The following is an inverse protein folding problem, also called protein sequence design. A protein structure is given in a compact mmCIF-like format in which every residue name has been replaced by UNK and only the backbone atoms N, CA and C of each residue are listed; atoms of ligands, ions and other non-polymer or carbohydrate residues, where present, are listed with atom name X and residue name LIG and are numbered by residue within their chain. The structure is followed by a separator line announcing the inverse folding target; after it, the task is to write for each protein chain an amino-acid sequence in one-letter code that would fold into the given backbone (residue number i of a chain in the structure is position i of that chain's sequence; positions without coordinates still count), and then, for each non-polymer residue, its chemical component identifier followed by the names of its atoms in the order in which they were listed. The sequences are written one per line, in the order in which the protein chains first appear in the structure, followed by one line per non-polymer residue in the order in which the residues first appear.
data_IF_558788199267
#
_entry.id   IF_558788199267
#
_cell.length_a   1.000
_cell.length_b   1.000
_cell.length_c   1.000
_cell.angle_alpha   90.00
_cell.angle_beta   90.00
_cell.angle_gamma   90.00
#
_symmetry.space_group_name_H-M   'P 1'
#
loop_
_entity.id
_entity.type
_entity.pdbx_description
1 polymer ?
#
# COMPACT_ATOMS: atom_id res chain seq x y z
N UNK A 1 29.74 4.04 -26.03
CA UNK A 1 29.92 5.20 -25.03
C UNK A 1 29.38 4.72 -23.83
N UNK A 2 30.37 3.96 -22.73
CA UNK A 2 29.95 3.83 -21.44
C UNK A 2 30.01 4.38 -21.30
N UNK A 3 28.76 5.28 -20.27
CA UNK A 3 29.12 6.69 -19.45
C UNK A 3 29.22 5.57 -18.14
N UNK A 4 30.47 6.07 -17.47
CA UNK A 4 31.00 5.40 -15.97
C UNK A 4 30.09 6.31 -15.12
N UNK A 5 29.78 5.68 -14.04
CA UNK A 5 28.61 6.51 -13.25
C UNK A 5 29.83 6.09 -12.06
N UNK A 6 30.00 7.21 -11.27
CA UNK A 6 30.47 7.36 -10.15
C UNK A 6 29.27 6.89 -9.20
N UNK A 7 30.35 6.68 -7.98
CA UNK A 7 29.70 5.78 -6.87
C UNK A 7 29.29 6.77 -5.83
N UNK A 8 30.03 8.08 -5.89
CA UNK A 8 29.40 9.39 -5.43
C UNK A 8 28.56 9.68 -5.97
N UNK A 9 28.32 10.18 -6.73
CA UNK A 9 27.08 10.66 -7.98
C UNK A 9 25.88 9.83 -7.40
N UNK A 10 26.05 8.33 -7.17
CA UNK A 10 25.10 7.57 -6.79
C UNK A 10 24.22 7.45 -5.34
N UNK A 11 25.47 7.78 -4.72
CA UNK A 11 25.25 8.09 -2.98
C UNK A 11 24.15 9.40 -2.93
N UNK A 12 25.02 10.68 -3.66
CA UNK A 12 24.27 12.01 -3.79
C UNK A 12 22.60 12.00 -4.28
N UNK A 13 22.56 11.28 -5.79
CA UNK A 13 21.27 10.74 -6.26
C UNK A 13 19.95 9.97 -5.14
N UNK A 14 20.81 9.03 -4.63
CA UNK A 14 19.45 7.95 -3.63
C UNK A 14 19.66 9.29 -1.83
N UNK A 15 20.61 9.99 -1.49
CA UNK A 15 20.11 11.03 -0.44
C UNK A 15 19.20 11.88 -0.94
N UNK A 16 19.25 12.54 -1.92
CA UNK A 16 17.68 13.89 -2.28
C UNK A 16 16.46 13.03 -2.68
N UNK A 17 16.82 11.35 -3.58
CA UNK A 17 15.61 10.53 -3.59
C UNK A 17 14.69 10.37 -2.34
N UNK A 18 15.98 9.32 -1.02
CA UNK A 18 15.12 9.46 -0.18
C UNK A 18 14.87 10.60 0.94
N UNK A 19 15.77 11.54 0.75
CA UNK A 19 15.11 13.43 1.55
C UNK A 19 13.57 13.57 0.92
N UNK A 20 13.66 13.50 -0.51
CA UNK A 20 12.09 13.57 -0.77
C UNK A 20 10.83 12.67 -0.32
N UNK A 21 11.06 11.64 0.57
CA UNK A 21 9.99 10.82 1.47
C UNK A 21 9.46 11.79 2.39
N UNK A 22 10.32 12.65 2.72
CA UNK A 22 9.67 13.33 4.12
C UNK A 22 8.64 14.56 3.20
N UNK A 23 9.09 15.18 2.17
CA UNK A 23 7.90 15.94 1.42
C UNK A 23 6.59 15.43 1.15
N UNK A 24 6.93 14.02 0.64
CA UNK A 24 5.65 13.22 0.30
C UNK A 24 4.79 12.91 1.56
N UNK A 25 5.73 12.37 2.46
CA UNK A 25 5.23 11.92 3.75
C UNK A 25 4.13 13.36 4.27
N UNK A 26 4.96 14.43 4.37
CA UNK A 26 3.95 15.62 4.69
C UNK A 26 2.48 16.05 4.33
N UNK A 27 3.38 16.01 2.83
CA UNK A 27 1.50 16.35 1.99
C UNK A 27 0.52 15.29 2.09
N UNK A 28 0.70 13.80 1.98
CA UNK A 28 -0.15 13.16 2.16
C UNK A 28 -1.13 13.30 4.12
N UNK A 29 -0.31 13.61 4.30
CA UNK A 29 -0.94 13.77 5.85
C UNK A 29 -1.62 15.33 5.97
N UNK A 30 -1.19 15.79 5.18
CA UNK A 30 -1.99 17.16 5.32
C UNK A 30 -3.08 17.17 4.57
N UNK A 31 -3.03 16.26 3.73
CA UNK A 31 -4.26 15.83 2.53
C UNK A 31 -5.57 14.54 3.54
N UNK A 32 -5.09 14.34 4.49
CA UNK A 32 -5.78 13.47 5.12
C UNK A 32 -6.16 14.04 6.38
N UNK A 33 -5.48 14.96 7.31
CA UNK A 33 -6.41 15.87 7.80
C UNK A 33 -7.10 17.25 7.15
N UNK A 34 -6.85 17.57 6.61
CA UNK A 34 -7.84 18.53 5.38
C UNK A 34 -9.17 17.66 5.05
N UNK A 35 -9.44 16.77 5.09
CA UNK A 35 -10.16 15.48 4.32
C UNK A 35 -10.63 16.00 3.17
N UNK A 36 -11.96 15.82 2.78
CA UNK A 36 -12.77 15.45 1.25
C UNK A 36 -13.90 16.38 1.43
N UNK A 37 -14.10 17.51 1.02
CA UNK A 37 -15.25 18.70 0.97
C UNK A 37 -16.69 18.09 0.53
N UNK A 38 -17.80 18.77 1.24
CA UNK A 38 -19.05 17.87 1.02
C UNK A 38 -19.71 18.50 -0.69
N UNK A 39 -19.99 17.21 -1.62
CA UNK A 39 -19.96 17.66 -2.82
C UNK A 39 -18.51 17.96 -3.90
N UNK A 40 -17.83 17.05 -3.35
CA UNK A 40 -16.43 16.46 -3.98
C UNK A 40 -17.21 15.12 -4.62
N UNK A 41 -16.44 14.48 -5.61
CA UNK A 41 -16.78 13.23 -6.08
C UNK A 41 -16.73 12.20 -4.78
N UNK A 42 -15.88 12.21 -4.05
CA UNK A 42 -15.48 10.97 -3.16
C UNK A 42 -16.05 11.55 -1.69
N UNK A 43 -16.49 12.93 -1.76
CA UNK A 43 -17.71 13.05 -0.48
C UNK A 43 -19.37 12.26 -1.29
N UNK A 44 -19.62 12.49 -2.31
CA UNK A 44 -21.19 12.26 -2.96
C UNK A 44 -20.85 10.62 -2.86
N UNK A 45 -19.71 9.89 -3.55
CA UNK A 45 -19.37 8.37 -3.04
C UNK A 45 -19.97 8.07 -1.67
N UNK A 46 -19.28 8.50 -1.03
CA UNK A 46 -19.37 8.17 0.97
C UNK A 46 -21.01 8.46 0.83
N UNK A 47 -21.39 9.27 0.59
CA UNK A 47 -23.04 9.92 0.80
C UNK A 47 -24.10 8.89 0.45
N UNK A 48 -23.45 8.46 -1.29
CA UNK A 48 -24.15 7.43 -1.62
C UNK A 48 -24.12 5.96 -1.22
N UNK A 49 -23.16 5.77 -0.98
CA UNK A 49 -22.55 4.67 0.20
C UNK A 49 -23.39 4.25 1.47
N UNK A 50 -24.18 5.41 1.90
CA UNK A 50 -24.87 4.87 3.28
C UNK A 50 -26.02 4.46 2.96
N UNK A 51 -27.02 3.84 3.83
CA UNK A 51 -27.97 2.48 3.27
C UNK A 51 -28.80 2.50 5.19
N UNK A 52 -29.50 3.58 5.27
CA UNK A 52 -30.37 3.00 6.92
C UNK A 52 -29.66 3.53 7.64
N UNK A 53 -29.55 2.47 8.67
CA UNK A 53 -27.81 2.49 9.65
C UNK A 53 -26.84 1.91 8.64
N UNK A 54 -26.71 1.37 7.52
CA UNK A 54 -25.72 1.05 7.30
C UNK A 54 -24.78 2.06 6.27
N UNK A 55 -23.34 2.16 6.74
CA UNK A 55 -22.52 3.20 5.71
C UNK A 55 -20.92 2.75 5.46
N UNK A 56 -20.57 2.67 4.24
CA UNK A 56 -19.16 2.57 4.62
C UNK A 56 -18.74 4.13 4.05
N UNK A 57 -17.91 3.89 5.41
CA UNK A 57 -16.79 4.84 5.12
C UNK A 57 -15.63 4.90 4.81
N UNK A 58 -15.67 5.43 2.83
CA UNK A 58 -14.70 5.61 1.63
C UNK A 58 -13.64 6.41 2.27
N UNK A 59 -14.69 7.45 2.55
CA UNK A 59 -13.50 8.84 2.65
C UNK A 59 -12.27 8.43 3.44
N UNK A 60 -13.02 8.14 5.00
CA UNK A 60 -12.05 7.77 6.00
C UNK A 60 -11.11 6.87 5.66
N UNK A 61 -11.55 5.55 4.84
CA UNK A 61 -10.56 4.37 4.37
C UNK A 61 -9.43 5.28 3.28
N UNK A 62 -9.98 6.11 2.87
CA UNK A 62 -8.88 6.62 1.88
C UNK A 62 -7.74 7.55 3.01
N UNK A 63 -8.70 8.24 3.99
CA UNK A 63 -7.57 9.19 4.67
C UNK A 63 -6.80 8.18 5.60
N UNK A 64 -6.87 6.83 6.03
CA UNK A 64 -5.92 5.65 6.55
C UNK A 64 -4.94 5.77 5.72
N UNK A 65 -5.55 4.83 4.09
CA UNK A 65 -4.43 4.76 3.62
C UNK A 65 -3.29 5.67 2.91
N UNK A 66 -3.94 7.15 3.19
CA UNK A 66 -3.17 8.69 3.20
C UNK A 66 -2.14 8.30 4.50
N UNK A 67 -2.72 8.63 5.61
CA UNK A 67 -1.81 8.39 6.65
C UNK A 67 -0.93 7.25 6.98
N UNK A 68 -1.48 5.89 6.50
CA UNK A 68 -0.38 4.79 6.32
C UNK A 68 0.61 5.11 5.68
N UNK A 69 1.03 5.35 4.28
CA UNK A 69 1.93 5.52 3.46
C UNK A 69 2.52 6.69 3.74
N UNK A 70 2.64 7.68 4.71
CA UNK A 70 2.84 9.18 5.32
C UNK A 70 3.76 8.40 6.66
N UNK A 71 3.19 7.59 7.05
CA UNK A 71 4.13 7.03 8.42
C UNK A 71 5.14 5.34 8.12
N UNK A 72 4.68 5.28 6.52
CA UNK A 72 5.75 4.28 6.32
C UNK A 72 6.55 5.07 5.38
N UNK A 73 6.74 6.24 4.93
CA UNK A 73 7.74 7.04 4.57
C UNK A 73 8.37 7.75 5.51
N UNK A 74 7.89 8.07 6.56
CA UNK A 74 8.77 8.76 7.39
C UNK A 74 9.45 7.76 8.34
N UNK A 75 8.97 6.42 8.43
CA UNK A 75 9.49 5.54 8.87
C UNK A 75 11.04 5.00 7.96
N UNK A 76 10.66 5.12 6.83
CA UNK A 76 11.51 4.60 5.87
C UNK A 76 12.94 6.03 6.14
N UNK A 77 12.77 7.16 5.77
CA UNK A 77 13.33 8.15 5.94
C UNK A 77 13.72 8.04 7.49
N UNK A 78 13.55 7.77 8.39
CA UNK A 78 14.44 7.85 9.58
C UNK A 78 15.02 6.66 9.47
N UNK A 79 15.35 5.10 9.04
CA UNK A 79 16.10 4.27 9.03
C UNK A 79 17.41 4.40 8.40
N UNK A 80 16.96 5.79 7.24
CA UNK A 80 17.93 6.25 6.47
C UNK A 80 19.09 6.90 6.86
N UNK A 81 18.15 8.35 7.34
CA UNK A 81 19.09 9.40 7.97
C UNK A 81 19.08 9.54 9.58
N UNK A 82 18.43 8.83 10.40
CA UNK A 82 18.36 9.26 11.52
C UNK A 82 19.40 8.42 12.97
N UNK A 83 19.45 6.96 11.92
CA UNK A 83 19.95 5.73 12.81
C UNK A 83 21.25 6.36 13.11
N UNK A 84 21.97 7.05 12.73
CA UNK A 84 23.54 7.46 12.81
C UNK A 84 23.66 9.17 12.34
N UNK A 85 23.72 9.72 13.01
CA UNK A 85 23.76 11.12 12.70
C UNK A 85 25.25 11.37 11.61
N UNK A 86 25.23 11.92 10.36
CA UNK A 86 25.78 12.40 9.10
C UNK A 86 26.45 10.98 8.11
N UNK A 87 25.76 9.95 8.64
CA UNK A 87 25.78 8.63 8.10
C UNK A 87 23.97 8.47 7.17
N UNK A 88 24.87 7.82 5.81
CA UNK A 88 23.83 7.26 5.21
C UNK A 88 23.74 5.65 5.28
N UNK A 89 22.33 5.24 6.26
CA UNK A 89 22.50 3.75 6.49
C UNK A 89 21.05 3.25 5.41
N UNK A 90 21.49 1.73 5.03
CA UNK A 90 20.82 1.36 3.79
C UNK A 90 20.36 -0.11 4.70
N UNK A 91 19.57 -0.26 6.06
CA UNK A 91 19.15 -1.75 6.30
C UNK A 91 17.47 -2.15 5.35
N UNK A 92 18.04 -2.73 4.59
CA UNK A 92 17.20 -3.15 3.45
C UNK A 92 16.21 -4.12 4.18
N UNK A 93 16.79 -4.84 5.39
CA UNK A 93 15.95 -5.47 5.77
C UNK A 93 14.24 -4.94 6.95
N UNK A 94 14.70 -4.14 7.13
CA UNK A 94 13.58 -2.89 7.62
C UNK A 94 13.21 -2.37 6.36
N UNK A 95 13.69 -1.52 5.60
CA UNK A 95 13.35 -0.57 4.54
C UNK A 95 12.46 -1.22 3.31
N UNK A 96 12.60 -2.77 2.92
CA UNK A 96 11.81 -2.94 1.93
C UNK A 96 10.56 -3.57 2.49
N UNK A 97 10.17 -4.22 3.49
CA UNK A 97 9.02 -3.89 4.38
C UNK A 97 7.98 -2.33 4.12
N UNK A 98 9.07 -1.09 4.94
CA UNK A 98 8.09 -0.34 4.48
C UNK A 98 7.86 0.35 3.54
N UNK A 99 9.03 0.16 1.87
CA UNK A 99 8.92 0.44 0.99
C UNK A 99 7.52 -0.07 0.54
N UNK A 100 7.07 -1.16 0.63
CA UNK A 100 6.46 -2.30 -0.17
C UNK A 100 4.86 -1.63 0.03
N UNK A 101 4.61 -1.46 1.45
CA UNK A 101 3.69 -1.22 2.07
C UNK A 101 3.12 0.38 1.44
N UNK A 102 4.04 1.39 2.06
CA UNK A 102 3.43 2.59 0.82
C UNK A 102 3.48 2.34 -0.26
N UNK A 103 4.16 2.02 -1.00
CA UNK A 103 3.86 1.30 -2.54
C UNK A 103 2.00 0.42 -2.72
N UNK A 104 1.80 -0.03 -1.92
CA UNK A 104 0.34 -0.49 -1.40
C UNK A 104 -0.53 0.49 -1.54
N UNK A 105 -0.23 1.45 -0.15
CA UNK A 105 -1.15 2.34 0.06
C UNK A 105 -1.26 3.36 -0.76
N UNK A 106 0.02 3.99 -1.44
CA UNK A 106 -0.14 4.56 -2.39
C UNK A 106 -1.12 4.53 -3.73
N UNK A 107 -0.45 3.20 -4.81
CA UNK A 107 -1.42 2.72 -5.62
C UNK A 107 -2.71 2.67 -5.35
N UNK A 108 -3.43 2.27 -3.94
CA UNK A 108 -4.68 2.20 -3.68
C UNK A 108 -5.52 3.13 -3.80
N UNK A 109 -4.50 4.08 -3.10
CA UNK A 109 -5.32 5.73 -3.43
C UNK A 109 -5.35 5.80 -4.35
N UNK A 110 -4.46 5.90 -5.53
CA UNK A 110 -4.66 6.36 -6.88
C UNK A 110 -5.50 5.07 -7.68
N UNK A 111 -5.95 4.36 -6.95
CA UNK A 111 -6.50 2.99 -7.87
C UNK A 111 -7.86 3.76 -7.46
N UNK A 112 -8.60 4.19 -6.42
CA UNK A 112 -9.95 4.37 -5.55
C UNK A 112 -10.03 5.85 -6.49
N UNK A 113 -9.63 6.69 -6.73
CA UNK A 113 -9.62 8.12 -7.30
C UNK A 113 -9.51 7.96 -9.11
N UNK A 114 -8.80 6.96 -9.53
CA UNK A 114 -8.70 6.66 -10.69
C UNK A 114 -10.01 7.04 -11.69
N UNK A 115 -10.26 7.72 -12.34
CA UNK A 115 -11.80 8.10 -13.24
C UNK A 115 -12.32 6.63 -13.69
N UNK A 116 -13.78 7.33 -13.36
CA UNK A 116 -14.71 6.00 -13.68
C UNK A 116 -15.62 6.38 -13.33
N UNK A 117 -17.11 5.58 -13.50
CA UNK A 117 -19.01 6.31 -13.14
C UNK A 117 -18.63 5.46 -11.96
N UNK A 118 -19.75 6.61 -11.13
CA UNK A 118 -19.82 6.07 -9.60
C UNK A 118 -20.21 4.76 -9.13
N UNK A 119 -20.40 3.93 -10.05
CA UNK A 119 -20.90 2.59 -9.94
C UNK A 119 -19.67 1.71 -9.90
N UNK A 120 -18.28 1.93 -10.72
CA UNK A 120 -17.30 1.59 -10.52
C UNK A 120 -16.46 1.65 -9.80
N UNK A 121 -16.76 3.07 -9.36
CA UNK A 121 -15.89 3.60 -8.03
C UNK A 121 -16.33 3.04 -6.70
N UNK A 122 -17.53 3.01 -6.43
CA UNK A 122 -17.89 1.78 -5.77
C UNK A 122 -17.50 0.56 -5.10
N UNK A 123 -17.74 -0.16 -6.62
CA UNK A 123 -17.57 -1.36 -7.12
C UNK A 123 -15.83 -1.55 -6.23
N UNK A 124 -15.43 -0.86 -6.85
CA UNK A 124 -13.85 -0.92 -6.24
C UNK A 124 -13.34 -0.42 -4.78
N UNK A 125 -14.04 0.38 -4.14
CA UNK A 125 -13.99 0.53 -2.89
C UNK A 125 -14.79 -0.44 -1.98
N UNK A 126 -15.69 -1.68 -2.24
CA UNK A 126 -16.42 -2.84 -1.79
C UNK A 126 -15.01 -3.65 -2.11
N UNK A 127 -14.63 -3.73 -3.21
CA UNK A 127 -13.27 -4.80 -3.14
C UNK A 127 -12.04 -5.21 -2.30
N UNK A 128 -11.75 -3.81 -2.04
CA UNK A 128 -10.66 -3.16 -1.20
C UNK A 128 -11.33 -3.56 -0.04
N UNK A 129 -12.40 -2.68 0.72
CA UNK A 129 -12.52 -3.00 2.37
C UNK A 129 -13.35 -4.80 2.54
N UNK A 130 -13.43 -5.03 1.63
CA UNK A 130 -14.09 -6.83 1.63
C UNK A 130 -12.86 -7.78 1.41
N UNK A 131 -11.90 -7.34 0.89
CA UNK A 131 -10.69 -7.95 0.51
C UNK A 131 -9.76 -8.25 2.12
N UNK A 132 -9.53 -6.32 2.63
CA UNK A 132 -8.80 -6.33 3.44
C UNK A 132 -9.44 -6.84 5.04
N UNK A 133 -10.63 -7.11 4.95
CA UNK A 133 -11.84 -7.85 5.85
C UNK A 133 -11.25 -9.24 5.81
N UNK A 134 -11.11 -9.87 4.94
CA UNK A 134 -10.82 -11.37 4.54
C UNK A 134 -10.17 -11.30 4.95
N UNK A 135 -8.57 -10.90 4.68
CA UNK A 135 -7.63 -11.44 5.20
C UNK A 135 -6.98 -10.78 6.47
N UNK A 136 -7.84 -9.85 7.32
CA UNK A 136 -7.95 -10.35 8.53
C UNK A 136 -8.19 -11.47 9.33
N UNK A 137 -9.38 -11.71 8.84
CA UNK A 137 -9.86 -12.90 9.04
C UNK A 137 -9.21 -14.52 9.30
N UNK A 138 -8.39 -14.88 7.40
CA UNK A 138 -7.71 -15.35 7.31
C UNK A 138 -6.46 -15.52 8.29
N UNK A 139 -5.74 -14.55 8.21
CA UNK A 139 -4.41 -13.99 8.47
C UNK A 139 -4.60 -14.53 10.42
N UNK A 140 -5.83 -14.77 11.27
CA UNK A 140 -6.49 -14.81 12.34
C UNK A 140 -6.24 -16.01 12.45
N UNK A 141 -6.90 -16.89 11.49
CA UNK A 141 -7.28 -18.36 10.97
C UNK A 141 -5.84 -19.25 11.28
N UNK A 142 -5.00 -18.35 10.09
CA UNK A 142 -3.56 -19.15 10.00
C UNK A 142 -2.77 -19.06 11.46
N UNK A 143 -3.10 -17.68 12.29
CA UNK A 143 -2.32 -17.49 13.30
C UNK A 143 -3.26 -18.38 14.68
N UNK A 144 -4.10 -19.08 14.63
CA UNK A 144 -5.07 -20.01 15.45
C UNK A 144 -4.47 -21.54 15.02
N UNK A 145 -4.37 -21.93 14.26
CA UNK A 145 -3.71 -22.83 13.45
C UNK A 145 -2.28 -23.19 13.78
N UNK A 146 -1.53 -22.19 13.45
CA UNK A 146 0.04 -22.26 14.44
C UNK A 146 0.10 -22.01 15.71
N UNK A 147 -0.52 -21.46 16.46
CA UNK A 147 -0.25 -20.97 17.67
C UNK A 147 -0.19 -22.29 18.51
N UNK A 148 -0.76 -23.59 18.50
CA UNK A 148 -0.86 -25.09 19.26
C UNK A 148 0.63 -25.44 18.99
N UNK A 149 1.55 -24.79 18.31
CA UNK A 149 2.98 -25.34 17.81
C UNK A 149 4.18 -25.02 18.60
N UNK A 150 3.57 -23.39 19.01
CA UNK A 150 4.56 -22.85 19.80
C UNK A 150 3.88 -22.93 21.40
N UNK A 151 3.16 -23.64 21.78
CA UNK A 151 3.13 -24.28 22.72
C UNK A 151 2.58 -22.42 23.97
N UNK A 152 2.39 -21.66 23.47
CA UNK A 152 1.70 -20.79 24.22
C UNK A 152 0.37 -20.24 24.45
N UNK A 153 -0.60 -21.42 23.49
CA UNK A 153 -1.95 -20.77 23.41
C UNK A 153 -2.97 -22.23 23.75
N UNK A 154 -3.43 -22.33 24.45
CA UNK A 154 -4.15 -23.58 24.54
C UNK A 154 -5.15 -23.94 23.26
N UNK A 155 -4.93 -25.36 23.16
CA UNK A 155 -6.00 -25.29 22.06
C UNK A 155 -7.44 -25.35 21.26
N UNK A 156 -8.08 -25.21 22.70
CA UNK A 156 -9.38 -24.97 22.88
C UNK A 156 -9.55 -23.27 22.46
N UNK A 157 -8.62 -21.82 23.24
CA UNK A 157 -8.88 -20.93 22.24
C UNK A 157 -8.54 -21.17 21.20
N UNK A 158 -7.23 -21.84 20.56
CA UNK A 158 -7.56 -21.73 19.03
C UNK A 158 -8.48 -22.04 18.00
N UNK A 159 -9.30 -23.37 18.43
CA UNK A 159 -10.26 -23.98 17.98
C UNK A 159 -11.20 -23.09 17.85
N UNK A 160 -11.90 -21.99 19.24
CA UNK A 160 -12.79 -20.87 19.69
C UNK A 160 -12.69 -19.87 18.66
N UNK A 161 -10.96 -19.25 18.52
CA UNK A 161 -10.53 -18.36 17.58
C UNK A 161 -11.11 -18.89 16.16
N UNK A 162 -10.96 -19.95 15.90
CA UNK A 162 -10.84 -20.58 14.49
C UNK A 162 -12.64 -20.56 14.26
N UNK A 163 -13.35 -21.03 15.10
CA UNK A 163 -14.76 -20.99 14.93
C UNK A 163 -15.28 -19.22 15.16
N UNK A 164 -15.29 -18.73 15.69
CA UNK A 164 -15.18 -17.08 15.38
C UNK A 164 -14.86 -16.06 14.07
N UNK A 165 -13.41 -16.90 13.51
CA UNK A 165 -12.93 -15.96 12.60
C UNK A 165 -13.79 -16.58 11.33
N UNK A 166 -13.96 -17.83 11.22
CA UNK A 166 -15.16 -18.50 10.19
C UNK A 166 -16.42 -18.09 10.22
N UNK A 167 -16.88 -17.47 11.20
CA UNK A 167 -18.52 -16.86 11.73
C UNK A 167 -18.64 -15.78 10.78
N UNK A 168 -17.24 -14.97 11.34
CA UNK A 168 -16.63 -13.79 10.63
C UNK A 168 -16.97 -12.94 9.31
N UNK A 169 -15.97 -14.32 8.63
CA UNK A 169 -15.79 -14.16 7.18
C UNK A 169 -17.41 -14.49 6.67
N UNK A 170 -18.16 -15.20 6.94
CA UNK A 170 -19.34 -15.51 6.50
C UNK A 170 -20.61 -14.31 6.86
N UNK A 171 -20.56 -13.82 7.90
CA UNK A 171 -20.85 -12.68 8.30
C UNK A 171 -20.70 -11.39 7.59
N UNK A 172 -19.39 -10.82 7.41
CA UNK A 172 -18.86 -9.70 6.61
C UNK A 172 -19.23 -9.92 4.81
N UNK A 173 -19.28 -11.42 4.09
CA UNK A 173 -19.35 -11.24 2.99
C UNK A 173 -20.72 -11.18 2.39
N UNK A 174 -21.95 -11.43 4.05
CA UNK A 174 -23.11 -11.45 3.66
C UNK A 174 -23.36 -9.79 4.18
N UNK A 175 -22.81 -9.18 5.04
CA UNK A 175 -22.82 -7.66 5.28
C UNK A 175 -22.79 -6.96 3.77
N UNK A 176 -21.31 -7.73 3.28
CA UNK A 176 -21.66 -6.63 2.05
C UNK A 176 -21.67 -7.12 0.66
N UNK A 177 -22.35 -8.36 0.39
CA UNK A 177 -23.07 -8.49 -0.65
C UNK A 177 -24.89 -7.96 -0.30
N UNK A 178 -25.17 -7.50 0.74
CA UNK A 178 -26.60 -6.96 0.88
C UNK A 178 -26.78 -5.77 0.97
N UNK A 179 -25.37 -5.07 1.46
CA UNK A 179 -24.83 -3.29 1.14
C UNK A 179 -24.64 -3.25 -0.53
N UNK A 180 -24.01 -3.95 -1.13
CA UNK A 180 -24.22 -3.57 -2.43
C UNK A 180 -25.39 -4.25 -3.22
N UNK A 181 -26.08 -4.66 -3.04
CA UNK A 181 -27.43 -5.01 -3.96
C UNK A 181 -28.63 -3.98 -3.34
N UNK A 182 -28.12 -3.20 -2.52
CA UNK A 182 -29.25 -1.85 -1.75
C UNK A 182 -28.69 -0.64 -2.29
N UNK A 183 -27.46 -0.50 -2.80
CA UNK A 183 -26.68 0.41 -4.10
C UNK A 183 -26.49 0.03 -5.20
N UNK A 184 -27.77 -0.91 -5.93
CA UNK A 184 -27.74 -0.74 -7.19
C UNK A 184 -26.61 -1.67 -7.82
N UNK A 185 -25.71 -2.11 -6.85
CA UNK A 185 -24.17 -2.65 -7.43
C UNK A 185 -24.11 -4.33 -7.18
N UNK A 186 -23.62 -4.81 -8.36
CA UNK A 186 -22.91 -6.15 -8.59
C UNK A 186 -22.90 -7.24 -6.83
N UNK A 187 -23.48 -7.68 -6.23
CA UNK A 187 -23.14 -8.12 -5.00
C UNK A 187 -21.66 -9.06 -5.42
N UNK A 188 -21.89 -9.96 -6.58
CA UNK A 188 -20.91 -10.78 -6.70
C UNK A 188 -19.43 -10.24 -7.27
N UNK A 189 -19.71 -9.15 -8.02
CA UNK A 189 -18.69 -8.74 -8.33
C UNK A 189 -17.94 -7.54 -7.18
N UNK A 190 -18.93 -6.98 -6.38
CA UNK A 190 -18.74 -6.14 -5.63
C UNK A 190 -17.83 -7.22 -4.05
N UNK A 191 -17.91 -8.11 -3.70
CA UNK A 191 -17.50 -9.37 -2.96
C UNK A 191 -16.19 -10.22 -3.93
N UNK A 192 -15.92 -10.41 -4.98
CA UNK A 192 -14.46 -10.39 -5.47
C UNK A 192 -13.76 -10.17 -4.77
N UNK A 193 -12.85 -11.04 -4.09
CA UNK A 193 -11.49 -10.90 -3.49
C UNK A 193 -10.24 -10.21 -4.63
N UNK A 194 -9.69 -9.28 -3.72
CA UNK A 194 -9.12 -8.47 -4.73
C UNK A 194 -7.31 -8.94 -4.18
N UNK A 195 -6.19 -9.30 -5.27
CA UNK A 195 -4.82 -9.43 -4.87
C UNK A 195 -4.39 -8.19 -4.17
N UNK A 196 -3.69 -7.54 -3.49
CA UNK A 196 -2.73 -6.37 -3.20
C UNK A 196 -1.97 -5.94 -4.62
N UNK A 197 -1.21 -6.80 -5.27
CA UNK A 197 -0.93 -6.37 -6.46
C UNK A 197 -2.01 -5.85 -7.77
N UNK A 198 -3.25 -5.91 -7.77
CA UNK A 198 -3.83 -5.83 -8.52
C UNK A 198 -4.23 -4.43 -8.81
N UNK A 199 -4.07 -3.32 -7.68
CA UNK A 199 -3.81 -2.19 -7.80
C UNK A 199 -3.08 -1.70 -8.86
N UNK A 200 -1.43 -1.93 -8.34
CA UNK A 200 -0.42 -1.30 -8.93
C UNK A 200 -0.68 -1.82 -10.46
N UNK A 201 -1.22 -3.11 -10.89
CA UNK A 201 -1.54 -4.09 -12.16
C UNK A 201 -2.45 -3.19 -12.90
N UNK A 202 -3.20 -2.68 -12.42
CA UNK A 202 -4.55 -1.97 -13.33
C UNK A 202 -4.39 -0.72 -13.21
N UNK A 203 -3.34 0.06 -13.09
CA UNK A 203 -3.39 1.42 -12.84
C UNK A 203 -1.54 1.82 -13.80
N UNK A 204 -0.79 0.82 -13.72
CA UNK A 204 0.32 1.02 -14.58
C UNK A 204 0.49 0.36 -15.38
N UNK A 205 -0.04 -1.17 -15.45
CA UNK A 205 -0.16 -2.33 -16.54
C UNK A 205 0.97 -3.02 -15.73
N UNK A 206 0.90 -4.66 -16.64
CA UNK A 206 1.90 -5.45 -16.68
C UNK A 206 3.05 -6.08 -16.65
N UNK A 207 3.58 -4.64 -17.62
CA UNK A 207 5.12 -4.48 -17.58
C UNK A 207 5.66 -3.46 -17.16
N UNK A 208 4.90 -2.53 -16.04
CA UNK A 208 5.35 -1.36 -15.58
C UNK A 208 6.48 -1.43 -14.56
N UNK A 209 7.47 -0.32 -14.57
CA UNK A 209 8.34 -0.03 -13.60
C UNK A 209 7.76 -0.93 -11.88
N UNK A 210 6.69 -0.01 -11.72
CA UNK A 210 6.20 0.31 -10.79
C UNK A 210 5.24 -1.37 -10.09
N UNK A 211 4.41 -2.04 -11.03
CA UNK A 211 4.49 -3.74 -10.81
C UNK A 211 6.11 -3.74 -10.24
N UNK A 212 6.68 -4.11 -11.31
CA UNK A 212 8.77 -4.93 -10.83
C UNK A 212 8.80 -4.62 -9.78
N UNK A 213 8.69 -3.05 -9.09
CA UNK A 213 9.16 -2.68 -8.34
C UNK A 213 8.33 -3.20 -6.72
N UNK A 214 6.99 -3.76 -6.93
CA UNK A 214 6.13 -4.00 -5.67
C UNK A 214 6.58 -5.30 -5.68
N UNK A 215 6.58 -5.64 -7.01
CA UNK A 215 6.90 -7.35 -6.82
C UNK A 215 8.22 -7.52 -6.23
N UNK A 216 9.08 -7.28 -6.57
CA UNK A 216 10.48 -7.62 -5.83
C UNK A 216 10.63 -6.92 -4.45
N UNK A 217 9.98 -5.79 -4.33
CA UNK A 217 9.88 -5.18 -3.06
C UNK A 217 8.99 -6.57 -2.21
N UNK A 218 8.18 -7.09 -2.44
CA UNK A 218 7.56 -8.00 -2.34
C UNK A 218 8.03 -9.35 -1.87
N UNK A 219 8.71 -9.82 -3.11
CA UNK A 219 9.75 -10.76 -2.84
C UNK A 219 10.87 -10.98 -1.96
N UNK A 220 11.47 -9.75 -1.61
CA UNK A 220 12.66 -9.21 -0.66
C UNK A 220 11.89 -9.43 0.66
N UNK A 221 10.90 -9.20 0.71
CA UNK A 221 10.04 -9.54 2.39
C UNK A 221 9.69 -11.14 2.41
N UNK A 222 9.62 -11.74 1.58
CA UNK A 222 9.45 -13.30 1.72
C UNK A 222 10.66 -13.89 1.65
N UNK A 223 11.72 -13.46 1.18
CA UNK A 223 13.31 -14.14 0.60
C UNK A 223 14.34 -14.06 1.65
N UNK A 224 15.57 -14.80 1.43
CA UNK A 224 16.33 -15.09 2.57
C UNK A 224 17.68 -13.92 2.72
N UNK A 225 18.26 -13.66 3.95
CA UNK A 225 19.38 -13.23 3.85
C UNK A 225 20.40 -12.88 3.07
N UNK A 226 20.71 -14.86 2.22
CA UNK A 226 21.33 -15.01 1.37
C UNK A 226 21.43 -13.34 0.06
N UNK A 227 20.23 -13.34 -0.35
CA UNK A 227 19.57 -11.91 -1.97
C UNK A 227 19.96 -11.23 -0.92
N UNK A 228 20.00 -10.55 0.12
CA UNK A 228 20.26 -9.20 0.88
C UNK A 228 21.96 -8.93 0.61
N UNK A 229 22.61 -9.87 1.06
CA UNK A 229 24.30 -10.15 0.89
C UNK A 229 24.64 -10.32 -0.27
N UNK A 230 24.26 -10.88 -1.09
CA UNK A 230 24.61 -10.45 -2.70
C UNK A 230 24.33 -9.19 -3.22
N UNK A 231 23.36 -8.51 -3.06
CA UNK A 231 22.93 -6.89 -3.51
C UNK A 231 23.90 -6.30 -2.68
N UNK A 232 24.19 -6.32 -1.47
CA UNK A 232 24.99 -5.53 -0.78
C UNK A 232 26.64 -5.48 -1.48
N UNK A 233 27.21 -6.77 -1.87
CA UNK A 233 28.14 -7.35 -2.12
C UNK A 233 28.73 -7.28 -3.65
N UNK A 234 27.79 -7.47 -4.13
CA UNK A 234 27.89 -7.23 -5.86
C UNK A 234 28.14 -5.91 -6.51
N UNK A 235 28.80 -5.67 -7.51
CA UNK A 235 28.86 -4.75 -8.05
C UNK A 235 28.04 -4.69 -9.37
N UNK A 236 27.52 -3.41 -9.97
CA UNK A 236 26.81 -3.93 -11.31
C UNK A 236 27.93 -3.44 -12.26
N UNK A 237 27.58 -4.67 -13.25
CA UNK A 237 28.70 -5.21 -14.67
C UNK A 237 29.47 -4.03 -15.10
N UNK A 238 30.43 -3.69 -15.15
CA UNK A 238 31.40 -2.71 -15.65
C UNK A 238 31.16 -1.18 -15.25
N UNK A 239 30.68 -1.37 -13.80
CA UNK A 239 30.67 0.10 -13.06
C UNK A 239 31.76 -0.53 -11.30
N UNK A 240 31.57 0.63 -10.92
CA UNK A 240 32.42 0.22 -9.09
C UNK A 240 30.91 0.57 -8.43
N UNK A 241 29.59 0.64 -9.12
CA UNK A 241 28.57 1.18 -8.03
C UNK A 241 28.26 -0.49 -7.57
N UNK A 242 27.68 -0.38 -6.08
CA UNK A 242 26.87 -1.48 -5.43
C UNK A 242 25.52 -1.98 -6.01
N UNK A 243 24.89 -2.80 -6.34
CA UNK A 243 23.82 -3.67 -6.63
C UNK A 243 23.12 -3.11 -6.03
N UNK A 244 23.08 -2.82 -4.67
CA UNK A 244 22.43 -2.36 -3.55
C UNK A 244 21.69 -0.97 -3.92
N UNK A 245 22.76 0.31 -3.97
CA UNK A 245 23.08 1.36 -3.99
C UNK A 245 21.92 1.55 -5.27
N UNK A 246 22.16 1.14 -6.37
CA UNK A 246 21.32 1.33 -7.81
C UNK A 246 20.11 1.01 -7.45
N UNK A 247 19.74 -0.56 -6.83
CA UNK A 247 18.59 -1.09 -6.72
C UNK A 247 17.82 -0.16 -5.76
N UNK A 248 18.10 0.54 -4.67
CA UNK A 248 17.55 1.45 -3.88
C UNK A 248 16.98 2.67 -4.41
N UNK A 249 18.56 3.19 -5.54
CA UNK A 249 17.90 4.46 -5.93
C UNK A 249 16.55 4.12 -6.93
N UNK A 250 16.48 2.90 -7.37
CA UNK A 250 15.15 2.82 -8.41
C UNK A 250 13.62 2.87 -7.64
N UNK A 251 13.77 1.74 -6.53
CA UNK A 251 13.14 2.11 -5.27
C UNK A 251 12.75 3.21 -5.14
N UNK A 252 13.72 4.03 -4.80
CA UNK A 252 13.01 5.53 -4.13
C UNK A 252 12.50 6.07 -5.29
N UNK A 253 13.22 6.15 -6.06
CA UNK A 253 12.40 6.95 -7.15
C UNK A 253 11.15 6.72 -8.24
N UNK A 254 11.03 5.04 -7.68
CA UNK A 254 9.37 4.67 -7.75
C UNK A 254 8.27 4.90 -7.05
N UNK A 255 8.81 4.83 -5.84
CA UNK A 255 8.07 5.46 -4.64
C UNK A 255 8.12 7.06 -4.49
N UNK A 256 8.58 7.41 -4.53
CA UNK A 256 8.54 9.28 -4.68
C UNK A 256 7.16 9.22 -5.99
N UNK A 257 7.40 9.11 -6.70
CA UNK A 257 6.63 8.53 -8.26
C UNK A 257 5.30 8.23 -8.04
N UNK A 258 5.22 7.17 -7.36
CA UNK A 258 3.65 6.41 -6.82
C UNK A 258 3.02 7.42 -5.34
N UNK A 259 3.66 7.90 -4.89
CA UNK A 259 3.41 8.85 -3.58
C UNK A 259 2.93 10.31 -4.79
N UNK A 260 3.57 10.66 -5.17
CA UNK A 260 3.13 11.89 -5.87
C UNK A 260 2.15 11.65 -7.02
N UNK A 261 1.89 10.57 -7.77
CA UNK A 261 0.60 10.40 -8.04
C UNK A 261 -0.33 10.44 -7.58
N UNK A 262 -0.26 9.86 -6.25
CA UNK A 262 -1.41 9.88 -4.95
C UNK A 262 -1.69 10.97 -4.87
N UNK A 263 -0.56 11.71 -4.32
CA UNK A 263 -1.27 13.32 -4.03
C UNK A 263 -1.96 14.03 -4.85
N UNK A 264 -1.27 13.97 -6.76
CA UNK A 264 -1.76 14.55 -7.07
C UNK A 264 -3.43 14.38 -8.02
N UNK A 265 -3.57 12.69 -7.51
CA UNK A 265 -5.32 12.27 -7.87
C UNK A 265 -6.03 12.88 -6.59
N UNK A 266 -5.99 12.90 -5.16
CA UNK A 266 -6.26 13.13 -4.32
C UNK A 266 -6.53 14.97 -4.29
N UNK A 267 -5.86 15.51 -4.68
CA UNK A 267 -5.93 16.92 -5.10
C UNK A 267 -7.01 17.08 -6.24
N UNK A 268 -6.83 16.41 -7.32
CA UNK A 268 -7.85 16.59 -8.16
C UNK A 268 -9.23 16.15 -8.08
N UNK A 269 -9.21 15.15 -7.10
CA UNK A 269 -10.58 14.79 -6.58
C UNK A 269 -11.25 15.57 -5.76
N UNK A 270 -10.50 16.98 -4.90
CA UNK A 270 -11.29 17.66 -4.22
C UNK A 270 -11.32 18.99 -4.69
N UNK A 271 -10.47 18.81 -6.20
CA UNK A 271 -11.33 20.37 -6.84
C UNK A 271 -12.34 19.97 -8.25
N UNK A 272 -12.55 18.76 -8.24
CA UNK A 272 -13.33 18.64 -9.65
C UNK A 272 -14.69 18.03 -8.40
N UNK A 273 -15.43 18.56 -8.30
CA UNK A 273 -17.05 18.41 -8.28
C UNK A 273 -17.77 18.38 -9.09
N UNK A 274 -17.47 17.28 -10.12
CA UNK A 274 -18.58 17.11 -11.47
C UNK A 274 -19.51 17.27 -11.59
N UNK A 275 -19.97 18.24 -12.99
CA UNK A 275 -21.72 18.05 -13.06
C UNK A 275 -22.45 17.35 -13.51
#
# INVERSE_FOLDING_TARGET
MQVEMDPDDTLVALWCACDWWEHSAQRLEQLADAGFPGGSRLGTDNEAAAVGESSLAVSRYVQERMWNAARMLRSAHRQVFDTEPGRFHLDATVLYPLMRAAVEDATTIVWLQSPGNRDSRLTRAFRTLFTDSLYFSENHLLLAAAAPAVGAVPLEVGDALSAHMTAEQDATRAHFKRLAGELGLDPDQSTRKLSTREPVKVQYGADSVELATWKFLSDLCHFSFMMLRHLATTPILGTTVPLLHATMLQFAQTLNRVCDDAVEHVERAGIVGEE
#
